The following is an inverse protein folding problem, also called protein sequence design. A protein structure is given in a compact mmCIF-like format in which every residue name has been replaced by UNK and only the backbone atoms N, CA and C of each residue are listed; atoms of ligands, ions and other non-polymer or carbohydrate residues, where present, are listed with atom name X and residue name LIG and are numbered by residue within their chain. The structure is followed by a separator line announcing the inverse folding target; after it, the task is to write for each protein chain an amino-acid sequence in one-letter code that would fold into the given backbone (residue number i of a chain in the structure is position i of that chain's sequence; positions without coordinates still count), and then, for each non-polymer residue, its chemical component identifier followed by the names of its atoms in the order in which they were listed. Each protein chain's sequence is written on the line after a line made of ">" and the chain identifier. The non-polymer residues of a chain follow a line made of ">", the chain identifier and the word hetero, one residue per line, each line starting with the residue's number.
data_IF_220997962407
#
_entry.id   IF_220997962407
#
_cell.length_a   1.000
_cell.length_b   1.000
_cell.length_c   1.000
_cell.angle_alpha   90.00
_cell.angle_beta   90.00
_cell.angle_gamma   90.00
#
_symmetry.space_group_name_H-M   'P 1'
#
loop_
_entity.id
_entity.type
_entity.pdbx_description
1 polymer ?
#
# COMPACT_ATOMS: atom_id res chain seq x y z
N UNK A 1 -16.22 -1.02 -1.49
CA UNK A 1 -16.32 0.87 -1.12
C UNK A 1 -14.81 1.42 -0.04
N UNK A 2 -13.93 1.59 -0.52
CA UNK A 2 -13.32 2.63 0.50
C UNK A 2 -13.37 3.96 -0.16
N UNK A 3 -13.95 4.76 -1.00
CA UNK A 3 -14.55 6.01 -1.06
C UNK A 3 -14.26 7.45 -0.03
N UNK A 4 -14.23 6.35 1.33
CA UNK A 4 -14.38 7.26 2.61
C UNK A 4 -13.30 6.65 3.46
N UNK A 5 -12.53 5.91 3.01
CA UNK A 5 -11.07 5.69 3.73
C UNK A 5 -10.23 7.12 3.84
N UNK A 6 -10.02 7.09 5.17
CA UNK A 6 -8.99 8.58 5.63
C UNK A 6 -7.81 8.29 5.17
N UNK A 7 -6.38 6.96 4.52
CA UNK A 7 -5.64 7.25 4.00
C UNK A 7 -6.09 6.58 2.59
N UNK A 8 -4.77 6.67 1.56
CA UNK A 8 -4.36 6.46 0.41
C UNK A 8 -5.06 5.00 0.04
N UNK A 9 -5.67 4.35 -0.31
CA UNK A 9 -6.23 3.28 -1.06
C UNK A 9 -6.52 3.15 -2.51
N UNK A 10 -5.53 2.26 -3.05
CA UNK A 10 -5.16 1.85 -4.19
C UNK A 10 -5.60 0.32 -4.82
N UNK A 11 -6.46 0.24 -5.36
CA UNK A 11 -7.01 -1.07 -6.27
C UNK A 11 -5.74 -1.32 -7.33
N UNK A 12 -5.27 -2.61 -6.99
CA UNK A 12 -4.15 -2.63 -8.35
C UNK A 12 -4.70 -4.24 -8.91
N UNK A 13 -4.13 -3.92 -9.91
CA UNK A 13 -4.00 -5.49 -10.96
C UNK A 13 -2.49 -6.00 -10.25
N UNK A 14 -2.28 -7.57 -10.81
CA UNK A 14 -1.57 -7.94 -10.63
C UNK A 14 -0.07 -7.32 -10.56
N UNK A 15 -0.43 -6.89 -11.76
CA UNK A 15 1.04 -6.68 -12.38
C UNK A 15 1.50 -5.01 -11.74
N UNK A 16 0.70 -4.65 -10.64
CA UNK A 16 1.23 -3.21 -10.09
C UNK A 16 0.75 -2.35 -10.60
N UNK A 17 -0.04 -2.25 -11.74
CA UNK A 17 -0.56 -1.56 -12.38
C UNK A 17 -2.10 -1.05 -11.11
N UNK A 18 -1.73 0.43 -11.08
CA UNK A 18 -3.25 0.92 -10.08
C UNK A 18 -3.80 1.28 -11.17
N UNK A 19 -5.31 0.72 -10.55
CA UNK A 19 -6.50 0.90 -11.58
C UNK A 19 -8.00 1.51 -11.02
N UNK A 20 -7.61 1.64 -10.03
CA UNK A 20 -8.39 2.92 -9.36
C UNK A 20 -7.55 3.32 -7.79
N UNK A 21 -8.05 4.44 -7.35
CA UNK A 21 -7.63 5.40 -6.10
C UNK A 21 -8.67 5.84 -5.55
N UNK A 22 -8.64 6.26 -4.20
CA UNK A 22 -9.88 7.16 -3.53
C UNK A 22 -9.41 8.43 -3.69
N UNK A 23 -10.72 9.33 -3.17
CA UNK A 23 -10.49 10.59 -2.97
C UNK A 23 -8.99 11.10 -2.57
N UNK A 24 -8.30 10.76 -1.26
CA UNK A 24 -7.17 10.74 -0.70
C UNK A 24 -6.25 10.83 -1.56
N UNK A 25 -6.02 9.60 -2.05
CA UNK A 25 -4.87 9.40 -3.01
C UNK A 25 -4.90 10.32 -4.31
N UNK A 26 -6.29 10.66 -4.61
CA UNK A 26 -6.47 11.87 -5.91
C UNK A 26 -5.74 12.99 -5.63
N UNK A 27 -6.04 13.46 -4.28
CA UNK A 27 -5.96 14.79 -3.59
C UNK A 27 -4.32 14.32 -3.46
N UNK A 28 -3.67 13.29 -3.37
CA UNK A 28 -2.32 13.45 -3.17
C UNK A 28 -1.75 13.26 -4.96
N UNK A 29 -1.97 13.61 -5.95
CA UNK A 29 -1.75 13.59 -6.76
C UNK A 29 -1.74 12.05 -7.58
N UNK A 30 -1.92 11.36 -7.27
CA UNK A 30 -1.37 9.50 -7.19
C UNK A 30 -2.68 9.26 -8.40
N UNK A 31 -2.00 8.76 -9.51
CA UNK A 31 -2.81 8.77 -10.56
C UNK A 31 -3.09 7.24 -11.13
N UNK A 32 -4.21 6.44 -11.68
CA UNK A 32 -4.36 5.70 -12.17
C UNK A 32 -3.53 5.39 -13.44
N UNK A 33 -3.22 3.86 -13.54
CA UNK A 33 -2.58 3.72 -14.91
C UNK A 33 -1.07 3.60 -15.06
N UNK A 34 -0.72 3.93 -13.76
CA UNK A 34 1.10 3.85 -13.30
C UNK A 34 1.45 2.40 -12.69
N UNK A 35 2.41 1.83 -12.82
CA UNK A 35 2.99 0.69 -11.83
C UNK A 35 2.82 2.00 -10.11
N UNK A 36 2.49 1.05 -9.32
CA UNK A 36 2.25 1.48 -7.71
C UNK A 36 4.41 1.86 -7.13
N UNK A 37 4.83 1.16 -7.60
CA UNK A 37 6.55 1.73 -7.66
C UNK A 37 7.04 2.35 -8.10
N UNK A 38 6.75 3.23 -9.40
CA UNK A 38 7.02 4.40 -9.71
C UNK A 38 6.79 5.67 -8.64
N UNK A 39 5.57 5.35 -7.59
CA UNK A 39 5.12 6.34 -6.97
C UNK A 39 6.48 6.49 -5.89
N UNK A 40 7.35 5.65 -5.64
CA UNK A 40 8.59 5.25 -4.65
C UNK A 40 9.61 6.15 -5.81
N UNK A 41 9.24 6.20 -6.46
CA UNK A 41 10.69 6.65 -7.83
C UNK A 41 11.10 5.12 -8.11
N UNK A 42 11.16 4.18 -8.23
CA UNK A 42 11.52 2.80 -8.66
C UNK A 42 10.74 2.10 -9.81
N UNK A 43 11.93 1.39 -10.60
CA UNK A 43 11.40 0.99 -12.04
C UNK A 43 10.87 -0.61 -11.28
N UNK A 44 11.17 -1.39 -9.64
CA UNK A 44 10.81 -2.58 -9.85
C UNK A 44 10.01 -2.43 -8.53
N UNK A 45 9.10 -3.59 -8.24
CA UNK A 45 8.37 -3.78 -7.04
C UNK A 45 8.70 -2.97 -5.70
N UNK A 46 8.44 -2.83 -4.58
CA UNK A 46 9.45 -2.85 -3.50
C UNK A 46 9.86 -4.11 -2.96
N UNK A 47 11.20 -3.66 -2.25
CA UNK A 47 11.24 -4.66 -1.14
C UNK A 47 10.54 -5.84 -0.39
N UNK A 48 10.30 -5.04 0.33
CA UNK A 48 8.94 -5.58 0.96
C UNK A 48 7.63 -5.38 0.68
N UNK A 49 7.52 -5.54 -1.16
CA UNK A 49 6.30 -5.62 -1.23
C UNK A 49 5.29 -7.49 -0.93
N UNK A 50 4.55 -7.60 -0.48
CA UNK A 50 3.57 -8.90 0.02
C UNK A 50 2.61 -9.27 -1.59
N UNK A 51 2.43 -8.46 -2.16
CA UNK A 51 1.11 -8.57 -2.87
C UNK A 51 1.44 -9.91 -3.70
N UNK A 52 2.65 -10.28 -4.33
CA UNK A 52 2.46 -11.63 -4.60
C UNK A 52 2.27 -12.61 -3.56
N UNK A 53 2.61 -12.53 -2.45
CA UNK A 53 2.42 -13.26 -1.53
C UNK A 53 0.52 -13.69 -1.43
N UNK A 54 0.06 -12.69 -0.68
CA UNK A 54 -1.46 -12.56 -0.70
C UNK A 54 -2.40 -12.98 -1.95
N UNK A 55 -1.78 -12.26 -3.26
CA UNK A 55 -2.72 -12.96 -4.32
C UNK A 55 -2.52 -14.38 -4.33
N UNK A 56 -1.00 -15.47 -4.34
CA UNK A 56 -0.84 -16.66 -4.15
C UNK A 56 -1.81 -17.40 -3.39
N UNK A 57 -1.74 -16.45 -1.70
CA UNK A 57 -2.33 -17.27 -0.49
C UNK A 57 -4.03 -17.37 -0.78
N UNK A 58 -4.43 -16.20 -1.49
CA UNK A 58 -6.01 -15.41 -1.33
C UNK A 58 -6.26 -14.71 -0.30
N UNK A 59 -5.62 -14.47 0.71
CA UNK A 59 -5.94 -13.82 2.12
C UNK A 59 -5.03 -12.59 2.13
N UNK A 60 -5.64 -11.90 2.78
CA UNK A 60 -5.15 -10.58 3.29
C UNK A 60 -4.29 -10.64 3.65
N UNK A 61 -3.00 -10.02 3.70
CA UNK A 61 -1.74 -9.59 4.35
C UNK A 61 -1.41 -8.63 4.69
N UNK A 62 -0.29 -8.19 6.06
CA UNK A 62 0.05 -6.85 6.84
C UNK A 62 1.22 -6.88 7.12
N UNK A 63 1.96 -5.76 6.82
CA UNK A 63 3.42 -5.63 6.88
C UNK A 63 3.41 -4.22 7.96
N UNK A 64 4.07 -3.89 9.16
CA UNK A 64 4.60 -2.99 10.08
C UNK A 64 5.99 -2.52 9.76
N UNK A 65 6.39 -1.33 8.87
CA UNK A 65 7.65 -0.75 8.86
C UNK A 65 7.51 0.61 8.78
N UNK A 66 8.97 1.08 9.42
CA UNK A 66 9.74 2.62 8.99
C UNK A 66 9.24 2.31 7.87
N UNK A 67 8.74 3.88 7.18
CA UNK A 67 9.02 4.52 5.93
C UNK A 67 9.80 5.81 5.80
N UNK A 68 11.13 5.33 4.94
CA UNK A 68 12.01 6.38 5.37
C UNK A 68 11.52 7.72 4.13
N UNK A 69 11.15 7.32 3.22
CA UNK A 69 10.16 8.46 2.21
C UNK A 69 9.50 9.38 2.90
N UNK A 70 8.17 8.65 3.91
CA UNK A 70 7.07 9.21 4.65
C UNK A 70 7.71 10.04 5.67
N UNK A 71 8.53 9.55 6.90
CA UNK A 71 8.88 9.52 7.67
C UNK A 71 8.05 9.10 8.75
N UNK A 72 7.22 8.11 8.69
CA UNK A 72 6.59 7.36 8.95
C UNK A 72 6.59 5.98 9.72
N UNK A 73 6.03 5.71 10.38
CA UNK A 73 5.86 3.95 10.73
C UNK A 73 4.37 3.76 10.87
N UNK A 74 4.14 2.88 9.06
CA UNK A 74 2.97 2.59 8.55
C UNK A 74 3.05 0.87 8.57
N UNK A 75 1.36 0.56 8.85
CA UNK A 75 1.06 -0.06 8.55
C UNK A 75 0.15 -0.58 7.59
N UNK A 76 0.68 -1.69 6.80
CA UNK A 76 0.67 -1.78 5.79
C UNK A 76 -0.15 -2.83 4.99
N UNK A 77 -1.18 -2.91 4.37
CA UNK A 77 -2.47 -4.08 3.75
C UNK A 77 -1.99 -4.50 2.54
N UNK A 78 -2.40 -5.45 1.95
CA UNK A 78 -2.21 -6.38 0.15
C UNK A 78 -3.25 -7.06 0.48
N UNK A 79 -4.94 -6.98 0.20
CA UNK A 79 -5.89 -7.59 -0.09
C UNK A 79 -6.51 -8.09 -0.97
N UNK A 80 -6.20 -9.28 -1.75
CA UNK A 80 -6.90 -9.45 -2.26
C UNK A 80 -8.35 -9.41 -2.78
N UNK A 81 -9.12 -9.25 -3.92
CA UNK A 81 -10.52 -8.84 -3.90
C UNK A 81 -11.25 -10.19 -4.27
N UNK A 82 -12.01 -10.47 -3.54
CA UNK A 82 -12.66 -11.84 -3.00
C UNK A 82 -13.02 -11.86 -4.65
N UNK A 83 -13.22 -12.89 -5.18
CA UNK A 83 -13.99 -13.33 -6.95
C UNK A 83 -12.59 -12.97 -7.87
N UNK A 84 -11.98 -12.04 -7.85
CA UNK A 84 -11.09 -11.36 -8.64
C UNK A 84 -9.96 -11.78 -8.27
N UNK A 85 -9.33 -13.14 -9.24
CA UNK A 85 -7.63 -13.71 -8.97
C UNK A 85 -6.64 -12.65 -9.20
N UNK A 86 -7.15 -11.51 -9.93
CA UNK A 86 -5.27 -10.87 -10.27
C UNK A 86 -5.66 -9.26 -9.72
N UNK A 87 -6.49 -9.07 -8.78
CA UNK A 87 -7.02 -7.73 -8.33
C UNK A 87 -6.75 -7.72 -6.53
N UNK A 88 -6.21 -6.79 -6.29
CA UNK A 88 -5.82 -6.65 -4.66
C UNK A 88 -6.01 -4.74 -4.43
N UNK A 89 -6.32 -4.61 -3.16
CA UNK A 89 -6.63 -3.25 -2.39
C UNK A 89 -5.45 -3.33 -1.67
N UNK A 90 -4.34 -2.32 -1.76
CA UNK A 90 -3.02 -1.86 -1.72
C UNK A 90 -3.22 -0.39 -0.53
N UNK A 91 -2.99 -0.27 0.68
CA UNK A 91 -3.63 0.77 1.61
C UNK A 91 -2.34 0.71 2.62
N UNK A 92 -2.21 1.87 3.09
CA UNK A 92 -1.31 1.83 4.18
C UNK A 92 -1.98 2.77 5.85
N UNK A 93 -1.81 2.58 7.10
CA UNK A 93 -2.14 3.55 7.87
C UNK A 93 -1.04 3.89 8.90
N UNK A 94 -0.99 5.38 8.97
CA UNK A 94 0.45 5.91 9.72
C UNK A 94 -0.01 6.02 11.15
N UNK A 95 0.69 4.97 11.84
CA UNK A 95 0.58 4.33 13.13
C UNK A 95 1.82 4.94 13.90
N UNK A 96 2.26 5.89 13.18
CA UNK A 96 3.70 6.18 13.92
C UNK A 96 3.33 7.20 15.81
N UNK A 97 1.91 7.41 15.97
CA UNK A 97 1.55 7.96 17.34
C UNK A 97 1.62 7.09 18.36
N UNK A 98 1.34 5.59 17.89
CA UNK A 98 0.70 4.76 18.70
C UNK A 98 2.36 3.39 18.79
N UNK A 99 3.22 3.68 18.04
CA UNK A 99 4.35 2.76 17.62
C UNK A 99 5.26 3.10 19.15
N UNK A 100 6.38 2.10 19.99
CA UNK A 100 7.18 2.06 20.91
C UNK A 100 8.42 2.93 19.97
N UNK A 101 9.02 3.86 21.28
CA UNK A 101 9.60 4.70 20.28
C UNK A 101 11.32 4.26 19.98
N UNK A 102 11.14 2.71 20.66
CA UNK A 102 12.85 1.47 20.40
C UNK A 102 12.40 1.16 18.78
N UNK A 103 10.99 1.11 18.60
CA UNK A 103 10.95 0.28 17.27
C UNK A 103 10.77 1.79 15.86
N UNK A 104 11.55 3.19 16.19
CA UNK A 104 11.67 4.50 15.76
C UNK A 104 13.15 4.77 15.27
N UNK A 105 13.45 5.06 14.20
CA UNK A 105 15.03 5.38 13.47
C UNK A 105 15.23 6.68 15.22
N UNK A 106 16.68 6.24 15.10
CA UNK A 106 17.53 7.72 15.83
C UNK A 106 16.83 9.16 15.06
N UNK A 107 17.35 9.67 15.90
CA UNK A 107 16.63 11.24 15.25
C UNK A 107 18.42 11.63 14.49
#
# INVERSE_FOLDING_TARGET
>A
MWGLFPEPVLLLHASRKILAVNKVAEALGIPAGVSCHSLQGREKPCAGCLANKALRQGDGLRHTSWSPLARKFMDTFWCPVEGEKDLYVHFGNDITAFVKADLLPAE
#
